data_IF_339395660428
#
_entry.id   IF_339395660428
#
_cell.length_a   1.000
_cell.length_b   1.000
_cell.length_c   1.000
_cell.angle_alpha   90.00
_cell.angle_beta   90.00
_cell.angle_gamma   90.00
#
_symmetry.space_group_name_H-M   'P 1'
#
loop_
_entity.id
_entity.type
_entity.pdbx_description
1 polymer ?
#
# COMPACT_ATOMS: atom_id res chain seq x y z
N UNK A 1 8.56 40.48 -3.10
CA UNK A 1 8.48 40.34 -4.15
C UNK A 1 8.13 38.69 -3.77
N UNK A 2 7.27 38.24 -3.84
CA UNK A 2 6.31 36.73 -3.46
C UNK A 2 6.12 36.42 -5.22
N UNK A 3 6.94 35.21 -5.00
CA UNK A 3 6.88 34.02 -6.39
C UNK A 3 5.75 33.48 -6.05
N UNK A 4 4.68 33.96 -7.41
CA UNK A 4 3.94 33.04 -7.47
C UNK A 4 3.85 32.20 -7.97
N UNK A 5 4.22 31.05 -7.68
CA UNK A 5 4.19 29.65 -7.87
C UNK A 5 3.61 29.83 -8.80
N UNK A 6 4.05 29.01 -9.93
CA UNK A 6 3.41 28.75 -11.22
C UNK A 6 2.34 27.39 -11.09
N UNK A 7 1.21 27.61 -11.31
CA UNK A 7 0.46 26.08 -11.36
C UNK A 7 1.07 25.41 -12.09
N UNK A 8 1.67 24.24 -11.71
CA UNK A 8 1.87 22.70 -12.31
C UNK A 8 0.63 22.61 -13.94
N UNK A 9 1.61 22.61 -14.17
CA UNK A 9 0.19 22.21 -15.74
C UNK A 9 -0.65 20.92 -15.26
N UNK A 10 -1.31 20.52 -15.91
CA UNK A 10 -2.70 19.90 -15.76
C UNK A 10 -2.13 18.52 -16.60
N UNK A 11 -1.67 17.42 -16.33
CA UNK A 11 -1.47 16.50 -17.54
C UNK A 11 -2.81 15.61 -17.07
N UNK A 12 -2.70 14.88 -18.20
CA UNK A 12 -3.31 14.13 -18.54
C UNK A 12 -3.48 12.18 -18.06
N UNK A 13 -4.01 11.38 -17.99
CA UNK A 13 -3.71 10.25 -17.25
C UNK A 13 -2.95 9.12 -17.83
N UNK A 14 -3.43 9.49 -18.98
CA UNK A 14 -2.30 9.06 -20.79
C UNK A 14 -1.11 9.54 -20.83
N UNK A 15 -1.16 10.97 -20.92
CA UNK A 15 0.31 11.36 -20.79
C UNK A 15 1.35 11.11 -19.70
N UNK A 16 0.42 10.78 -18.33
CA UNK A 16 1.12 10.92 -16.93
C UNK A 16 1.94 9.27 -17.23
N UNK A 17 0.49 8.33 -17.56
CA UNK A 17 1.38 6.57 -17.54
C UNK A 17 2.67 6.82 -19.32
N UNK A 18 2.51 7.39 -19.52
CA UNK A 18 3.80 7.10 -20.60
C UNK A 18 4.58 8.01 -20.01
N UNK A 19 5.13 8.93 -19.86
CA UNK A 19 6.10 9.68 -18.64
C UNK A 19 6.14 8.92 -18.02
N UNK A 20 5.57 7.84 -17.02
CA UNK A 20 6.03 7.26 -15.85
C UNK A 20 6.59 6.03 -16.62
N UNK A 21 6.34 5.62 -17.40
CA UNK A 21 7.31 4.58 -18.29
C UNK A 21 8.85 4.79 -18.13
N UNK A 22 9.52 5.75 -18.53
CA UNK A 22 10.46 6.29 -18.48
C UNK A 22 10.99 6.90 -17.66
N UNK A 23 10.18 7.44 -16.59
CA UNK A 23 10.89 8.57 -15.00
C UNK A 23 11.35 7.88 -14.37
N UNK A 24 12.95 8.41 -13.88
CA UNK A 24 13.93 7.28 -12.68
C UNK A 24 13.45 7.61 -11.81
N UNK A 25 11.99 9.08 -11.18
CA UNK A 25 11.87 8.67 -10.15
C UNK A 25 10.23 8.06 -10.52
N UNK A 26 9.18 7.71 -8.86
CA UNK A 26 7.95 7.33 -9.70
C UNK A 26 7.50 8.43 -8.93
N UNK A 27 6.41 8.64 -9.43
CA UNK A 27 5.33 9.65 -8.70
C UNK A 27 3.89 9.42 -8.83
N UNK A 28 2.99 9.89 -7.77
CA UNK A 28 1.65 9.32 -7.63
C UNK A 28 0.99 10.61 -8.34
N UNK A 29 -0.17 10.25 -9.13
CA UNK A 29 -0.90 11.17 -9.67
C UNK A 29 -2.05 11.39 -8.88
N UNK A 30 -2.73 12.74 -9.19
CA UNK A 30 -3.83 13.05 -8.08
C UNK A 30 -4.56 13.93 -9.02
N UNK A 31 -5.56 13.59 -10.22
CA UNK A 31 -6.61 15.22 -10.56
C UNK A 31 -5.54 16.00 -11.37
N UNK A 32 -4.49 15.52 -12.36
CA UNK A 32 -3.70 16.03 -12.86
C UNK A 32 -2.26 16.75 -12.46
N UNK A 33 -2.06 16.42 -11.36
CA UNK A 33 -1.05 16.86 -10.69
C UNK A 33 -0.59 15.27 -10.27
N UNK A 34 0.88 15.67 -9.75
CA UNK A 34 1.95 14.87 -10.18
C UNK A 34 2.96 14.90 -9.19
N UNK A 35 3.31 14.12 -8.23
CA UNK A 35 3.70 14.02 -7.12
C UNK A 35 4.84 13.29 -6.95
N UNK A 36 6.41 13.36 -6.34
CA UNK A 36 7.27 12.16 -6.26
C UNK A 36 7.71 11.55 -5.10
N UNK A 37 7.77 10.46 -5.55
CA UNK A 37 7.48 9.91 -4.08
C UNK A 37 9.22 9.64 -3.68
N UNK A 38 9.01 9.82 -1.92
CA UNK A 38 10.31 9.80 -1.51
C UNK A 38 10.91 8.65 -1.08
N UNK A 39 12.33 8.41 -0.80
CA UNK A 39 12.79 7.37 -0.46
C UNK A 39 12.18 6.66 1.18
N UNK A 40 12.21 5.30 0.85
CA UNK A 40 12.12 4.69 2.19
C UNK A 40 13.50 4.63 3.16
N UNK A 41 13.07 3.99 4.41
CA UNK A 41 13.90 4.07 4.94
C UNK A 41 14.13 2.15 5.42
N UNK A 42 15.10 1.78 5.90
CA UNK A 42 15.42 0.17 6.06
C UNK A 42 14.53 -0.65 6.63
N UNK A 43 14.32 -0.22 7.37
CA UNK A 43 13.00 -1.00 8.49
C UNK A 43 11.73 -0.73 7.56
N UNK A 44 10.98 0.09 6.53
CA UNK A 44 10.25 0.90 5.93
C UNK A 44 10.30 -0.74 5.24
N UNK A 45 12.02 -0.54 4.29
CA UNK A 45 11.64 -1.42 2.88
C UNK A 45 11.75 -2.97 3.64
N UNK A 46 12.16 -3.17 5.02
CA UNK A 46 11.93 -4.29 5.36
C UNK A 46 10.45 -5.00 5.83
N UNK A 47 10.26 -4.01 6.49
CA UNK A 47 8.59 -4.58 6.77
C UNK A 47 7.36 -4.86 5.49
N UNK A 48 7.68 -3.65 4.36
CA UNK A 48 7.08 -4.50 2.94
C UNK A 48 7.47 -5.53 2.23
N UNK A 49 8.67 -5.48 2.43
CA UNK A 49 9.61 -6.62 2.00
C UNK A 49 9.06 -7.89 2.69
N UNK A 50 9.19 -7.89 3.85
CA UNK A 50 8.49 -8.93 4.69
C UNK A 50 6.67 -9.84 4.56
N UNK A 51 6.42 -8.35 4.38
CA UNK A 51 5.12 -8.56 4.10
C UNK A 51 4.19 -9.16 2.71
N UNK A 52 5.29 -8.64 1.72
CA UNK A 52 5.02 -9.25 0.59
C UNK A 52 5.51 -11.10 0.18
N UNK A 53 6.65 -11.17 1.21
CA UNK A 53 7.43 -12.22 1.67
C UNK A 53 5.96 -13.44 1.78
N UNK A 54 5.71 -13.30 2.91
CA UNK A 54 4.32 -13.83 3.67
C UNK A 54 3.14 -14.12 2.68
N UNK A 55 2.49 -13.23 2.07
CA UNK A 55 1.81 -12.95 0.90
C UNK A 55 2.61 -13.51 -0.04
N UNK A 56 3.46 -13.84 -0.48
CA UNK A 56 3.62 -14.55 -1.62
C UNK A 56 3.87 -16.07 -1.42
N UNK A 57 4.57 -16.50 0.03
CA UNK A 57 4.43 -17.79 0.57
C UNK A 57 2.72 -18.65 0.71
N UNK A 58 1.69 -17.65 0.98
CA UNK A 58 0.76 -17.98 1.53
C UNK A 58 -0.41 -18.09 -0.14
N UNK A 59 0.23 -17.45 -0.95
CA UNK A 59 -0.58 -17.60 -2.53
C UNK A 59 0.24 -18.59 -3.12
N UNK A 60 1.03 -19.46 -2.93
CA UNK A 60 1.72 -20.06 -4.24
C UNK A 60 0.70 -21.59 -4.41
N UNK A 61 0.56 -21.42 -5.87
CA UNK A 61 -0.50 -22.18 -6.47
C UNK A 61 -1.80 -21.39 -5.69
N UNK A 62 -2.02 -20.14 -5.39
CA UNK A 62 -3.45 -19.83 -5.31
C UNK A 62 -3.68 -19.08 -6.66
N UNK A 63 -4.97 -18.40 -6.58
CA UNK A 63 -5.38 -17.37 -7.67
C UNK A 63 -4.97 -16.12 -7.32
N UNK A 64 -5.11 -15.91 -5.89
CA UNK A 64 -4.57 -14.28 -5.34
C UNK A 64 -3.04 -13.93 -5.97
N UNK A 65 -2.46 -13.02 -6.40
CA UNK A 65 -0.93 -12.56 -6.51
C UNK A 65 -1.01 -11.10 -5.61
N UNK A 66 0.01 -11.22 -4.83
CA UNK A 66 0.66 -10.03 -4.78
C UNK A 66 1.22 -9.45 -5.45
N UNK A 67 1.41 -7.62 -5.12
CA UNK A 67 2.16 -6.42 -5.57
C UNK A 67 3.09 -6.15 -4.55
N UNK A 68 4.46 -5.03 -5.23
CA UNK A 68 5.23 -4.78 -4.03
C UNK A 68 5.86 -3.39 -4.99
N UNK A 69 5.61 -2.00 -4.11
CA UNK A 69 6.12 -1.22 -4.58
C UNK A 69 5.77 -0.89 -6.34
N UNK A 70 6.66 -0.65 -7.20
CA UNK A 70 6.13 -0.31 -8.36
C UNK A 70 5.21 -0.63 -9.40
N UNK A 71 4.24 -1.26 -8.58
CA UNK A 71 3.16 -1.39 -9.35
C UNK A 71 1.79 -0.54 -8.86
N UNK A 72 1.45 0.18 -9.83
CA UNK A 72 0.09 1.61 -9.80
C UNK A 72 -1.26 0.32 -9.24
N UNK A 73 -1.70 1.41 -8.80
CA UNK A 73 -3.35 1.02 -8.35
C UNK A 73 -3.96 2.56 -8.86
N UNK A 74 -4.29 2.05 -9.75
CA UNK A 74 -5.81 3.30 -10.74
C UNK A 74 -6.41 2.84 -9.74
N UNK A 75 -7.54 4.08 -9.28
CA UNK A 75 -8.72 4.38 -8.55
C UNK A 75 -9.56 4.48 -9.09
N UNK A 76 -10.84 3.71 -9.05
CA UNK A 76 -12.02 4.39 -10.27
C UNK A 76 -12.63 5.45 -9.63
N UNK A 77 -12.45 6.84 -10.51
CA UNK A 77 -12.86 7.83 -10.63
C UNK A 77 -14.43 7.99 -10.30
N UNK A 78 -14.45 7.92 -8.37
CA UNK A 78 -15.83 8.56 -7.90
C UNK A 78 -15.54 10.08 -8.07
N UNK A 79 -14.35 11.11 -8.56
CA UNK A 79 -14.74 12.56 -8.59
C UNK A 79 -13.10 12.54 -9.41
N UNK A 80 -12.10 12.21 -9.53
CA UNK A 80 -11.10 12.06 -10.05
C UNK A 80 -10.11 11.11 -10.14
N UNK A 81 -9.00 11.30 -11.71
CA UNK A 81 -8.59 10.20 -12.03
C UNK A 81 -7.05 9.79 -10.79
N UNK A 82 -6.78 8.74 -10.11
CA UNK A 82 -5.94 8.69 -9.13
C UNK A 82 -5.21 7.67 -9.53
N UNK A 83 -3.93 7.47 -9.67
CA UNK A 83 -2.66 6.64 -9.35
C UNK A 83 -1.84 6.68 -8.18
N UNK A 84 -1.87 5.49 -7.18
CA UNK A 84 -1.54 5.40 -6.04
C UNK A 84 0.02 4.70 -6.39
N UNK A 85 0.77 4.46 -5.65
CA UNK A 85 1.82 3.23 -5.43
C UNK A 85 1.92 2.64 -3.88
N UNK A 86 1.07 1.72 -3.65
CA UNK A 86 0.91 1.07 -2.44
C UNK A 86 2.33 0.13 -1.96
N UNK A 87 2.91 0.40 -0.95
CA UNK A 87 3.93 -0.36 -0.62
C UNK A 87 3.76 -2.01 -0.59
N UNK A 88 2.72 -2.34 -0.81
CA UNK A 88 2.21 -4.02 -0.78
C UNK A 88 0.61 -4.35 -1.02
N UNK A 89 -0.12 -4.55 -2.20
CA UNK A 89 -1.22 -4.95 -2.10
C UNK A 89 -1.73 -6.49 -3.18
N UNK A 90 -2.73 -6.67 -2.85
CA UNK A 90 -3.03 -8.21 -3.30
C UNK A 90 -4.04 -8.04 -4.34
N UNK A 91 -4.07 -8.84 -5.79
CA UNK A 91 -5.51 -8.62 -6.11
C UNK A 91 -5.87 -10.24 -6.53
N UNK A 92 -7.02 -10.71 -6.42
CA UNK A 92 -7.44 -11.95 -6.49
C UNK A 92 -8.58 -12.05 -7.73
N UNK A 93 -8.43 -11.05 -8.36
CA UNK A 93 -9.60 -11.08 -9.95
C UNK A 93 -8.53 -11.34 -11.20
N UNK A 94 -8.25 -12.50 -11.73
CA UNK A 94 -7.58 -12.59 -12.63
C UNK A 94 -7.95 -11.62 -14.15
N UNK A 95 -8.71 -11.28 -14.15
CA UNK A 95 -9.64 -9.87 -14.88
C UNK A 95 -8.66 -8.67 -14.76
N UNK A 96 -8.32 -8.49 -13.70
CA UNK A 96 -7.67 -7.33 -13.21
C UNK A 96 -6.05 -7.55 -14.05
N UNK A 97 -5.80 -7.81 -15.33
CA UNK A 97 -4.81 -7.73 -15.75
C UNK A 97 -3.71 -6.92 -16.62
N UNK A 98 -4.13 -5.45 -15.95
CA UNK A 98 -3.38 -4.01 -16.89
C UNK A 98 -2.30 -4.00 -16.67
N UNK A 99 -1.11 -3.77 -18.01
CA UNK A 99 0.23 -4.35 -17.53
C UNK A 99 0.66 -2.83 -16.80
N UNK A 100 0.10 -1.95 -16.67
CA UNK A 100 0.92 -0.87 -15.74
C UNK A 100 0.25 -0.38 -14.20
N UNK A 101 -0.63 -0.77 -14.80
CA UNK A 101 -1.34 -0.65 -13.39
C UNK A 101 -2.34 -1.55 -12.87
N UNK A 102 -3.01 -1.89 -11.67
CA UNK A 102 -4.22 -2.93 -11.22
C UNK A 102 -5.54 -1.63 -10.60
N UNK A 103 -6.75 -2.05 -10.72
CA UNK A 103 -8.09 -1.70 -10.26
C UNK A 103 -8.68 -2.22 -9.30
N UNK A 104 -8.78 -3.59 -9.20
CA UNK A 104 -9.17 -4.33 -8.02
C UNK A 104 -7.95 -4.89 -7.30
N UNK A 105 -7.54 -4.45 -6.70
CA UNK A 105 -7.34 -5.24 -5.43
C UNK A 105 -8.60 -5.51 -3.88
N UNK A 106 -8.01 -6.49 -3.41
CA UNK A 106 -8.98 -6.95 -2.67
C UNK A 106 -8.13 -6.80 -1.19
N UNK A 107 -7.00 -5.99 -0.75
CA UNK A 107 -5.92 -5.93 0.43
C UNK A 107 -5.04 -5.05 -0.21
N UNK A 108 -4.93 -3.59 0.64
CA UNK A 108 -4.00 -2.96 0.69
C UNK A 108 -3.07 -2.53 1.95
N UNK A 109 -1.40 -2.82 1.64
CA UNK A 109 -0.91 -2.31 2.49
C UNK A 109 -0.11 -1.13 2.70
N UNK A 110 -0.05 -0.46 3.57
CA UNK A 110 1.10 1.09 3.36
C UNK A 110 1.87 0.86 4.64
N UNK A 111 2.82 1.26 4.71
CA UNK A 111 3.99 1.16 5.97
C UNK A 111 4.23 2.71 5.78
N UNK A 112 3.30 3.34 7.11
CA UNK A 112 4.22 4.73 7.25
C UNK A 112 5.23 4.89 7.86
N UNK A 113 5.45 6.53 7.43
CA UNK A 113 6.95 7.27 8.15
C UNK A 113 6.08 9.04 8.91
N UNK A 114 6.62 9.26 9.52
CA UNK A 114 6.16 10.39 10.08
C UNK A 114 6.24 11.48 9.06
N UNK A 115 6.72 11.16 7.51
CA UNK A 115 6.50 12.21 6.99
C UNK A 115 4.86 11.74 6.01
N UNK A 116 5.04 10.73 5.68
CA UNK A 116 3.26 9.90 5.30
C UNK A 116 2.74 10.12 6.10
N UNK A 117 2.51 9.85 7.24
CA UNK A 117 1.61 9.59 7.98
C UNK A 117 0.31 10.23 8.04
N UNK A 118 0.26 11.86 7.79
CA UNK A 118 -0.91 12.65 7.69
C UNK A 118 -1.69 12.15 6.54
N UNK A 119 -0.86 11.80 5.32
CA UNK A 119 -1.44 11.61 4.27
C UNK A 119 -2.09 10.00 3.47
N UNK A 120 -1.05 9.01 4.33
CA UNK A 120 -2.01 7.78 4.36
C UNK A 120 -3.07 7.38 5.16
N UNK A 121 -2.75 8.11 6.52
CA UNK A 121 -4.57 7.89 7.53
C UNK A 121 -5.31 8.61 7.39
N UNK A 122 -5.34 9.87 6.05
CA UNK A 122 -6.68 10.75 6.27
C UNK A 122 -7.02 10.76 5.03
N UNK A 123 -5.88 10.81 3.29
CA UNK A 123 -6.01 10.87 2.42
C UNK A 123 -6.66 9.78 1.57
N UNK A 124 -5.06 9.07 1.57
CA UNK A 124 -5.23 8.05 0.99
C UNK A 124 -6.13 7.02 1.66
N UNK A 125 -6.91 6.88 2.71
CA UNK A 125 -7.32 5.94 3.18
C UNK A 125 -8.85 5.92 3.19
N UNK A 126 -9.31 7.80 2.80
CA UNK A 126 -10.62 7.93 1.90
C UNK A 126 -10.63 7.35 0.76
N UNK A 127 -9.48 7.55 -0.12
CA UNK A 127 -9.92 7.30 -1.66
C UNK A 127 -9.62 5.86 -1.81
N UNK A 128 -8.84 4.42 -0.87
CA UNK A 128 -8.85 3.15 -1.40
C UNK A 128 -10.24 2.74 -0.72
N UNK A 129 -10.45 3.57 0.17
CA UNK A 129 -12.21 2.80 0.68
C UNK A 129 -13.19 3.27 -0.41
N UNK A 130 -12.98 3.74 -1.35
CA UNK A 130 -14.39 3.70 -2.16
C UNK A 130 -14.09 3.08 -3.54
N UNK A 131 -12.56 1.79 -3.43
CA UNK A 131 -12.42 0.68 -4.49
C UNK A 131 -13.51 -0.54 -3.68
N UNK A 132 -14.47 -0.78 -4.67
CA UNK A 132 -15.58 -1.57 -4.29
C UNK A 132 -15.08 -3.41 -3.88
N UNK A 133 -13.58 -3.50 -4.63
CA UNK A 133 -13.30 -5.48 -4.31
C UNK A 133 -12.44 -4.88 -3.56
N UNK A 134 -12.24 -4.06 -2.51
CA UNK A 134 -11.04 -3.43 -1.50
C UNK A 134 -11.86 -3.77 -0.12
N UNK A 135 -11.19 -5.34 0.40
CA UNK A 135 -11.57 -5.82 2.07
C UNK A 135 -11.77 -5.34 2.74
N UNK A 136 -9.96 -5.11 2.77
CA UNK A 136 -9.10 -4.45 3.95
C UNK A 136 -8.01 -3.32 3.31
N UNK A 137 -8.01 -2.52 4.09
CA UNK A 137 -6.74 -1.01 4.25
C UNK A 137 -6.15 -1.36 5.40
N UNK A 138 -5.21 -1.69 5.50
CA UNK A 138 -3.66 -2.01 6.59
C UNK A 138 -2.94 -0.25 6.69
N UNK A 139 -2.60 0.24 7.73
CA UNK A 139 -1.32 0.88 7.93
C UNK A 139 -0.57 0.31 8.93
N UNK A 140 0.49 0.22 8.63
CA UNK A 140 1.68 -0.49 9.14
C UNK A 140 2.75 0.54 9.79
N UNK A 141 2.75 0.45 10.99
CA UNK A 141 3.58 1.59 11.86
C UNK A 141 5.07 1.10 11.11
N UNK A 142 6.05 1.77 10.83
CA UNK A 142 7.97 1.77 10.97
C UNK A 142 8.85 1.69 12.22
N UNK A 143 8.02 2.64 12.78
CA UNK A 143 8.67 2.78 14.48
C UNK A 143 8.36 2.29 15.65
N UNK A 144 7.43 1.49 15.59
CA UNK A 144 6.41 0.50 16.28
C UNK A 144 5.80 -1.16 16.06
N UNK A 145 5.75 -2.07 16.75
CA UNK A 145 5.00 -3.26 16.43
C UNK A 145 3.54 -2.96 16.31
N UNK A 146 3.25 -2.16 15.33
CA UNK A 146 1.74 -1.91 15.69
C UNK A 146 1.07 -1.44 13.93
N UNK A 147 -0.23 -2.00 14.23
CA UNK A 147 -0.99 -1.62 12.61
C UNK A 147 -2.31 -1.35 13.07
N UNK A 148 -2.91 -0.47 12.16
CA UNK A 148 -4.47 0.12 12.14
C UNK A 148 -4.84 -0.52 10.72
N UNK A 149 -6.25 -1.93 11.39
CA UNK A 149 -6.81 -2.77 10.26
C UNK A 149 -7.87 -2.17 10.07
N UNK A 150 -8.21 -1.45 8.52
CA UNK A 150 -9.80 -1.31 7.94
C UNK A 150 -10.36 -2.07 7.23
N UNK A 151 -11.13 -3.05 8.28
CA UNK A 151 -11.52 -3.85 7.17
C UNK A 151 -13.60 -3.29 6.74
N UNK A 152 -13.94 -3.90 5.23
CA UNK A 152 -15.17 -3.89 5.27
C UNK A 152 -16.05 -4.56 5.75
N UNK A 153 -17.01 -4.16 6.57
CA UNK A 153 -18.22 -4.72 7.01
C UNK A 153 -19.36 -4.89 5.95
N UNK A 154 -20.59 -5.45 6.56
CA UNK A 154 -22.22 -5.08 5.88
C UNK A 154 -22.52 -3.46 6.59
N UNK A 155 -21.91 -3.22 7.78
CA UNK A 155 -22.25 -2.23 7.85
C UNK A 155 -21.56 -0.85 7.64
N UNK A 156 -20.38 -1.27 7.10
CA UNK A 156 -19.22 -0.28 6.36
C UNK A 156 -18.14 -0.41 7.14
N UNK A 157 -16.92 0.27 7.01
CA UNK A 157 -15.86 0.15 7.19
C UNK A 157 -15.39 0.35 8.91
N UNK A 158 -14.84 -0.90 9.40
CA UNK A 158 -14.27 -1.26 10.70
C UNK A 158 -12.93 -0.96 11.08
N UNK A 159 -12.45 -0.27 12.13
CA UNK A 159 -11.44 -0.56 12.15
C UNK A 159 -11.01 -1.02 13.67
N UNK A 160 -9.53 -1.70 13.49
CA UNK A 160 -8.79 -2.44 14.96
C UNK A 160 -7.60 -1.83 15.01
N UNK A 161 -6.84 -1.98 16.15
CA UNK A 161 -5.62 -2.10 16.28
C UNK A 161 -4.85 -3.11 16.74
N UNK A 162 -3.80 -3.54 16.02
CA UNK A 162 -3.28 -4.89 16.58
C UNK A 162 -1.54 -3.94 16.86
N UNK A 163 -1.54 -4.15 18.32
CA UNK A 163 -0.07 -4.03 18.44
C UNK A 163 0.72 -5.66 18.95
N UNK A 164 1.65 -5.40 19.44
CA UNK A 164 2.82 -6.11 20.11
C UNK A 164 3.33 -7.09 18.83
N UNK A 165 4.56 -8.03 19.59
CA UNK A 165 4.62 -9.30 18.37
C UNK A 165 3.69 -10.54 18.56
N UNK A 166 3.14 -10.98 19.50
CA UNK A 166 1.94 -12.01 19.81
C UNK A 166 0.81 -11.47 18.74
N UNK A 167 0.71 -10.62 18.71
CA UNK A 167 -0.47 -9.85 17.32
C UNK A 167 -0.27 -10.84 16.28
N UNK A 168 -1.85 -10.87 15.35
CA UNK A 168 -2.22 -11.63 14.69
C UNK A 168 -2.68 -10.84 13.44
N UNK A 169 -2.28 -10.26 12.44
CA UNK A 169 -2.99 -10.02 11.21
C UNK A 169 -3.79 -10.98 10.14
N UNK A 170 -4.95 -10.90 10.53
CA UNK A 170 -6.18 -12.19 9.90
C UNK A 170 -6.51 -10.59 8.85
N UNK A 171 -6.74 -11.40 7.67
CA UNK A 171 -6.94 -11.56 6.45
C UNK A 171 -8.19 -12.00 5.83
N UNK A 172 -9.09 -11.90 6.27
CA UNK A 172 -10.31 -13.11 6.34
C UNK A 172 -10.74 -13.27 4.34
N UNK A 173 -11.04 -11.40 3.73
CA UNK A 173 -11.17 -11.44 2.24
C UNK A 173 -10.04 -12.30 1.57
N UNK A 174 -8.62 -12.94 2.22
CA UNK A 174 -7.93 -13.32 1.03
C UNK A 174 -7.82 -14.59 1.74
N UNK A 175 -8.34 -15.12 3.41
CA UNK A 175 -7.93 -15.97 3.47
C UNK A 175 -6.22 -16.38 4.10
N UNK A 176 -5.66 -15.23 4.98
CA UNK A 176 -4.50 -15.47 5.38
C UNK A 176 -4.72 -14.54 6.53
N UNK A 177 -3.18 -15.23 7.13
CA UNK A 177 -3.29 -14.48 8.49
C UNK A 177 -1.54 -14.53 9.00
N UNK A 178 -0.85 -13.90 9.12
CA UNK A 178 0.20 -13.35 9.51
C UNK A 178 0.65 -12.74 10.88
N UNK A 179 1.31 -13.22 11.95
CA UNK A 179 1.69 -13.09 13.04
C UNK A 179 2.56 -11.73 12.70
N UNK A 180 2.45 -10.57 13.27
CA UNK A 180 3.24 -9.40 13.77
C UNK A 180 4.69 -9.22 13.15
N UNK A 181 5.04 -10.81 14.50
CA UNK A 181 6.80 -11.11 14.56
C UNK A 181 7.35 -10.91 13.22
N UNK A 182 6.91 -11.86 12.39
CA UNK A 182 7.26 -11.99 10.79
C UNK A 182 7.22 -10.84 10.27
N UNK A 183 5.96 -10.01 10.16
CA UNK A 183 6.16 -8.36 9.57
C UNK A 183 7.19 -7.51 9.86
N UNK A 184 7.22 -8.16 11.67
CA UNK A 184 8.91 -6.89 11.56
C UNK A 184 10.16 -7.57 12.02
N UNK A 185 10.22 -8.68 11.37
CA UNK A 185 11.48 -9.63 11.75
C UNK A 185 13.12 -8.73 10.72
N UNK A 186 14.05 -8.53 11.92
CA UNK A 186 14.80 -7.71 11.14
C UNK A 186 14.78 -6.48 11.20
N UNK A 187 13.54 -5.82 11.84
CA UNK A 187 13.59 -4.44 11.51
C UNK A 187 14.39 -3.96 13.41
N UNK A 188 14.14 -3.08 13.46
CA UNK A 188 15.09 -2.39 14.64
C UNK A 188 13.64 -2.63 15.54
N UNK A 189 12.60 -2.55 15.79
CA UNK A 189 11.57 -3.26 16.39
C UNK A 189 11.28 -4.96 16.48
N UNK A 190 11.74 -5.37 15.78
CA UNK A 190 11.60 -6.91 15.77
C UNK A 190 12.61 -7.04 16.99
N UNK A 191 12.59 -8.40 17.65
CA UNK A 191 13.57 -9.10 17.86
C UNK A 191 14.40 -10.07 16.81
N UNK A 192 16.01 -9.35 17.47
CA UNK A 192 16.89 -10.34 16.54
C UNK A 192 16.61 -11.83 16.85
N UNK A 193 16.37 -12.43 14.88
CA UNK A 193 16.81 -13.82 15.03
C UNK A 193 17.62 -14.18 15.87
N UNK A 194 18.20 -15.26 16.67
CA UNK A 194 19.34 -15.28 17.02
C UNK A 194 20.23 -15.53 15.84
N UNK A 195 21.68 -15.39 15.84
CA UNK A 195 23.28 -15.60 14.97
C UNK A 195 22.69 -16.69 14.34
N UNK A 196 22.74 -16.98 13.17
CA UNK A 196 22.87 -18.51 11.97
C UNK A 196 24.07 -18.69 13.02
N UNK A 197 23.59 -19.76 13.69
CA UNK A 197 24.91 -20.80 13.92
C UNK A 197 25.58 -21.52 12.66
#
# INVERSE_FOLDING_TARGET
>A
MSAIARPLAWISPEDYIEAERVAELRHEYVDGHVYAMAGASDDHNRIAGNIFRELSNAFRGRRCEPFINDMKVKIPPAFADVYYYPDVFVVCDPADNAKYHRERPSVILEVISPDTERIDRREKSIVYRSIPELTAYVIVEQDRIAMTVLRRSESGWQSEVLEGPGAVLELPGIGVEIPLERIYERTTMGTATSPLV
#
